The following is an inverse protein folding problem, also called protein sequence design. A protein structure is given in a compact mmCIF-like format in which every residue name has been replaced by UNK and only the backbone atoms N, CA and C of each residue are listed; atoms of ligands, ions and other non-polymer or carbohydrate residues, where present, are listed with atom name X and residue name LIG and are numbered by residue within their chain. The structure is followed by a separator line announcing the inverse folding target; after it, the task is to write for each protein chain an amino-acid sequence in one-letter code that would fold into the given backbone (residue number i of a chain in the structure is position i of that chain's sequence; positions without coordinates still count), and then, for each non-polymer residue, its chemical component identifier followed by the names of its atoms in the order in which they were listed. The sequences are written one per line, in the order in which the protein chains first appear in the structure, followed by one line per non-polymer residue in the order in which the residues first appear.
data_IF_284455198175
#
_entry.id   IF_284455198175
#
_cell.length_a   1.000
_cell.length_b   1.000
_cell.length_c   1.000
_cell.angle_alpha   90.00
_cell.angle_beta   90.00
_cell.angle_gamma   90.00
#
_symmetry.space_group_name_H-M   'P 1'
#
loop_
_entity.id
_entity.type
_entity.pdbx_description
1 polymer ?
#
# COMPACT_ATOMS: atom_id res chain seq x y z
N UNK A 1 24.98 -4.63 3.63
CA UNK A 1 24.44 -5.58 3.95
C UNK A 1 23.54 -6.59 3.37
N UNK A 2 23.26 -8.10 2.88
CA UNK A 2 22.49 -7.76 2.09
C UNK A 2 21.02 -8.91 3.08
N UNK A 3 20.13 -7.86 3.56
CA UNK A 3 18.91 -8.09 3.76
C UNK A 3 18.65 -9.04 2.83
N UNK A 4 17.96 -10.39 4.10
CA UNK A 4 17.44 -11.83 3.45
C UNK A 4 15.88 -11.16 2.60
N UNK A 5 15.43 -11.72 1.43
CA UNK A 5 14.35 -10.88 1.00
C UNK A 5 13.21 -11.20 1.76
N UNK A 6 13.38 -12.76 2.49
CA UNK A 6 12.70 -12.73 3.19
C UNK A 6 12.08 -12.41 4.75
N UNK A 7 13.26 -11.68 5.52
CA UNK A 7 13.27 -10.09 6.57
C UNK A 7 12.34 -9.34 5.82
N UNK A 8 12.34 -8.41 4.60
CA UNK A 8 11.59 -7.49 4.50
C UNK A 8 10.34 -7.96 3.86
N UNK A 9 9.89 -9.34 3.45
CA UNK A 9 8.25 -9.48 3.51
C UNK A 9 8.02 -9.74 4.84
N UNK A 10 8.87 -10.19 5.42
CA UNK A 10 8.23 -10.31 6.84
C UNK A 10 7.42 -8.41 7.64
N UNK A 11 9.09 -8.16 7.25
CA UNK A 11 8.40 -6.34 8.10
C UNK A 11 7.03 -5.97 7.40
N UNK A 12 6.90 -5.90 5.61
CA UNK A 12 6.08 -5.65 5.09
C UNK A 12 4.71 -6.35 5.74
N UNK A 13 4.42 -7.45 6.23
CA UNK A 13 3.28 -8.05 6.59
C UNK A 13 3.20 -7.69 8.03
N UNK A 14 4.27 -7.79 8.90
CA UNK A 14 3.61 -7.29 10.00
C UNK A 14 3.21 -5.84 10.16
N UNK A 15 3.88 -4.80 9.17
CA UNK A 15 3.14 -3.10 9.23
C UNK A 15 2.34 -3.52 8.80
N UNK A 16 1.46 -4.40 8.04
CA UNK A 16 0.44 -4.39 7.33
C UNK A 16 -0.52 -4.58 8.24
N UNK A 17 -0.45 -5.81 8.99
CA UNK A 17 -1.34 -6.50 10.19
C UNK A 17 -1.54 -5.16 10.76
N UNK A 18 -0.23 -4.64 11.54
CA UNK A 18 -0.74 -4.17 12.60
C UNK A 18 -1.18 -2.76 12.06
N UNK A 19 -1.38 -2.18 10.81
CA UNK A 19 -1.83 -0.70 10.44
C UNK A 19 -3.72 -1.52 10.12
N UNK A 20 -4.30 -3.14 10.08
CA UNK A 20 -5.60 -3.13 10.39
C UNK A 20 -6.37 -3.24 11.22
N UNK A 21 -5.07 -3.61 12.13
CA UNK A 21 -5.15 -3.76 13.49
C UNK A 21 -5.80 -2.63 14.00
N UNK A 22 -5.41 -1.66 14.14
CA UNK A 22 -5.16 -0.15 14.10
C UNK A 22 -6.46 0.73 13.79
N UNK A 23 -6.23 0.51 12.61
CA UNK A 23 -7.82 0.67 11.87
C UNK A 23 -9.14 0.07 12.49
N UNK A 24 -9.18 -1.04 12.80
CA UNK A 24 -10.50 -1.33 13.37
C UNK A 24 -10.48 -1.11 14.67
N UNK A 25 -9.72 -1.00 15.97
CA UNK A 25 -9.50 -0.71 16.98
C UNK A 25 -9.60 0.36 17.25
N UNK A 26 -9.35 1.48 16.27
CA UNK A 26 -10.15 3.00 16.23
C UNK A 26 -11.45 3.10 15.94
N UNK A 27 -11.86 2.40 14.74
CA UNK A 27 -12.58 2.22 14.63
C UNK A 27 -14.33 1.72 15.68
N UNK A 28 -13.85 0.43 16.48
CA UNK A 28 -14.31 -0.44 17.27
C UNK A 28 -15.12 0.84 18.54
N UNK A 29 -13.69 1.48 18.52
CA UNK A 29 -13.53 2.55 20.05
C UNK A 29 -14.89 3.83 19.74
N UNK A 30 -14.27 4.22 18.52
CA UNK A 30 -15.12 5.17 18.45
C UNK A 30 -17.20 4.93 18.31
N UNK A 31 -17.16 3.73 17.35
CA UNK A 31 -18.65 2.90 17.23
C UNK A 31 -19.24 2.46 18.16
N UNK A 32 -18.39 1.72 18.56
CA UNK A 32 -18.80 0.62 19.85
C UNK A 32 -19.27 -0.94 19.40
N UNK A 33 -19.57 -0.40 18.08
CA UNK A 33 -19.98 -2.06 16.79
C UNK A 33 -18.76 -2.64 16.26
N UNK A 34 -18.65 -3.69 16.54
CA UNK A 34 -17.74 -4.63 15.64
C UNK A 34 -18.22 -4.92 14.21
N UNK A 35 -19.41 -4.63 13.91
CA UNK A 35 -19.73 -5.11 12.79
C UNK A 35 -19.34 -3.88 11.54
N UNK A 36 -19.65 -2.43 12.36
CA UNK A 36 -19.43 -1.52 11.73
C UNK A 36 -18.01 -0.72 11.86
N UNK A 37 -17.46 -1.22 12.81
CA UNK A 37 -16.06 -1.47 12.63
C UNK A 37 -14.97 -2.34 11.85
N UNK A 38 -15.70 -3.48 11.72
CA UNK A 38 -15.24 -4.65 10.43
C UNK A 38 -15.20 -4.08 9.03
N UNK A 39 -16.56 -3.39 8.64
CA UNK A 39 -16.90 -2.76 7.66
C UNK A 39 -15.74 -1.67 6.73
N UNK A 40 -15.34 -0.58 8.39
CA UNK A 40 -14.29 0.48 7.91
C UNK A 40 -12.96 -0.09 7.80
N UNK A 41 -12.97 -1.29 8.29
CA UNK A 41 -11.13 -1.49 8.46
C UNK A 41 -11.23 -2.69 6.70
N UNK A 42 -12.46 -2.86 6.56
CA UNK A 42 -12.65 -4.03 5.09
C UNK A 42 -12.38 -2.23 3.66
N UNK A 43 -13.73 -1.46 4.17
CA UNK A 43 -13.43 -0.13 2.92
C UNK A 43 -11.88 0.08 3.26
N UNK A 44 -11.47 0.47 4.30
CA UNK A 44 -9.88 1.03 4.54
C UNK A 44 -8.77 0.51 3.34
N UNK A 45 -9.18 -0.95 3.21
CA UNK A 45 -8.39 -2.06 2.63
C UNK A 45 -8.52 -1.84 1.19
N UNK A 46 -9.41 -1.53 0.57
CA UNK A 46 -10.25 -1.71 -0.99
C UNK A 46 -9.99 0.34 -0.79
N UNK A 47 -9.97 0.93 -0.72
CA UNK A 47 -9.85 2.59 -0.74
C UNK A 47 -8.60 2.52 -1.02
N UNK A 48 -7.33 2.23 0.08
CA UNK A 48 -5.77 1.37 -0.17
C UNK A 48 -5.45 1.54 -1.74
N UNK A 49 -6.05 -0.07 -1.81
CA UNK A 49 -6.06 0.01 -3.11
C UNK A 49 -6.59 0.69 -4.72
N UNK A 50 -7.90 1.23 -4.37
CA UNK A 50 -7.94 1.94 -5.26
C UNK A 50 -7.43 3.16 -5.46
N UNK A 51 -6.83 3.87 -4.77
CA UNK A 51 -6.09 4.94 -4.77
C UNK A 51 -4.73 4.90 -5.10
N UNK A 52 -4.28 3.69 -4.59
CA UNK A 52 -2.90 2.86 -5.04
C UNK A 52 -3.02 2.86 -6.78
N UNK A 53 -4.16 2.28 -7.36
CA UNK A 53 -3.90 2.28 -8.83
C UNK A 53 -4.45 3.34 -9.36
N UNK A 54 -5.26 4.22 -9.16
CA UNK A 54 -5.42 5.30 -9.10
C UNK A 54 -4.40 6.50 -9.81
N UNK A 55 -3.36 6.82 -8.49
CA UNK A 55 -1.99 6.83 -8.51
C UNK A 55 -0.94 6.58 -9.84
N UNK A 56 -1.37 5.38 -9.73
CA UNK A 56 -0.17 4.75 -10.33
C UNK A 56 -0.52 4.98 -12.08
N UNK A 57 -1.73 5.27 -12.28
CA UNK A 57 -2.64 5.67 -13.75
C UNK A 57 -1.99 6.98 -14.20
N UNK A 58 -2.46 7.69 -12.64
CA UNK A 58 -1.99 9.04 -13.32
C UNK A 58 -0.50 9.61 -13.37
N UNK A 59 0.56 8.30 -12.25
CA UNK A 59 1.81 8.53 -12.15
C UNK A 59 1.94 8.29 -13.74
N UNK A 60 2.13 7.03 -14.48
CA UNK A 60 1.90 6.83 -16.00
C UNK A 60 1.48 7.90 -16.67
N UNK A 61 0.76 8.34 -16.37
CA UNK A 61 0.50 9.58 -17.67
C UNK A 61 1.42 10.90 -17.32
N UNK A 62 2.14 11.33 -15.94
CA UNK A 62 2.73 12.34 -15.86
C UNK A 62 4.47 11.80 -16.42
N UNK A 63 4.70 12.19 -17.37
CA UNK A 63 6.30 12.09 -17.68
C UNK A 63 7.18 12.06 -17.55
N UNK A 64 6.77 12.83 -15.93
CA UNK A 64 8.03 13.84 -15.29
C UNK A 64 9.16 12.33 -14.53
N UNK A 65 10.19 12.87 -15.11
CA UNK A 65 11.36 11.52 -14.75
C UNK A 65 11.79 10.52 -15.21
N UNK A 66 10.79 10.61 -16.79
CA UNK A 66 11.18 9.62 -17.64
C UNK A 66 12.61 9.48 -18.64
N UNK A 67 13.74 8.96 -18.07
CA UNK A 67 14.90 8.64 -18.64
C UNK A 67 14.64 8.09 -19.77
N UNK A 68 14.74 8.76 -21.13
CA UNK A 68 15.12 8.13 -22.17
C UNK A 68 16.28 7.19 -22.40
N UNK A 69 15.86 5.78 -21.89
CA UNK A 69 17.13 4.87 -21.87
C UNK A 69 17.64 4.62 -23.62
N UNK A 70 18.66 5.70 -23.99
CA UNK A 70 18.99 5.57 -25.11
C UNK A 70 19.70 4.31 -25.29
N UNK A 71 19.42 3.35 -26.66
CA UNK A 71 19.73 2.29 -26.63
C UNK A 71 21.40 2.23 -26.90
N UNK A 72 22.27 1.95 -25.99
CA UNK A 72 24.02 1.69 -26.06
C UNK A 72 24.05 1.18 -27.34
N UNK A 73 24.06 1.52 -28.28
CA UNK A 73 24.71 0.78 -29.49
C UNK A 73 26.03 1.10 -29.77
N UNK A 74 26.87 0.25 -28.78
CA UNK A 74 28.13 0.32 -28.54
C UNK A 74 28.57 -0.98 -29.93
N UNK A 75 28.89 -0.70 -31.18
CA UNK A 75 29.24 -1.51 -31.94
C UNK A 75 30.63 -2.04 -31.14
#
# INVERSE_FOLDING_TARGET
MRDKRYRSIIKTISWRVTGTIDTFLVSYLVTGEIGVAASISVVEVFTKLLLYYLHERVWNKVKIGQEKIEPDYQI
#
